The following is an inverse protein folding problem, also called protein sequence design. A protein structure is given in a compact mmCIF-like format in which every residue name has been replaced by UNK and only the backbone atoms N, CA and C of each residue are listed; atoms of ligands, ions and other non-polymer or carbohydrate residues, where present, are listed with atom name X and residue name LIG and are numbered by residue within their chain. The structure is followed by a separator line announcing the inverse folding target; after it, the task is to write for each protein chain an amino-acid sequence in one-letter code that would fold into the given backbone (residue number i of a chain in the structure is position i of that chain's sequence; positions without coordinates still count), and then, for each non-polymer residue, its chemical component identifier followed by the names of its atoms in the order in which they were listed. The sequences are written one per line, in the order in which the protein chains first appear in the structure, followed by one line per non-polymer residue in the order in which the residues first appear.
data_IF_860538024634
#
_entry.id   IF_860538024634
#
_cell.length_a   1.000
_cell.length_b   1.000
_cell.length_c   1.000
_cell.angle_alpha   90.00
_cell.angle_beta   90.00
_cell.angle_gamma   90.00
#
_symmetry.space_group_name_H-M   'P 1'
#
loop_
_entity.id
_entity.type
_entity.pdbx_description
1 polymer ?
#
# COMPACT_ATOMS: atom_id res chain seq x y z
N UNK A 1 1.31 -3.15 -9.60
CA UNK A 1 1.78 -1.56 -9.80
C UNK A 1 0.97 -0.83 -11.34
N UNK A 2 0.68 -1.95 -12.60
CA UNK A 2 0.55 -1.78 -13.66
C UNK A 2 -0.92 -1.79 -14.03
N UNK A 3 -1.68 -2.70 -13.27
CA UNK A 3 -3.32 -2.73 -13.05
C UNK A 3 -3.83 -1.23 -13.69
N UNK A 4 -3.93 -0.24 -13.03
CA UNK A 4 -4.58 0.91 -12.97
C UNK A 4 -4.48 1.51 -14.53
N UNK A 5 -3.42 1.25 -15.37
CA UNK A 5 -3.26 1.50 -16.11
C UNK A 5 -4.06 0.97 -17.18
N UNK A 6 -4.97 0.17 -17.18
CA UNK A 6 -5.95 -0.94 -18.08
C UNK A 6 -7.78 -0.92 -17.08
N UNK A 7 -7.49 0.17 -16.14
CA UNK A 7 -8.98 0.70 -15.48
C UNK A 7 -9.46 -0.24 -15.08
N UNK A 8 -7.98 -1.62 -13.94
CA UNK A 8 -9.00 -2.11 -12.81
C UNK A 8 -7.71 -2.04 -11.79
N UNK A 9 -8.12 -2.48 -10.84
CA UNK A 9 -7.01 -2.51 -8.89
C UNK A 9 -7.10 -3.99 -8.88
N UNK A 10 -6.00 -4.28 -8.13
CA UNK A 10 -5.99 -5.87 -7.83
C UNK A 10 -7.30 -6.21 -6.67
N UNK A 11 -7.72 -7.11 -6.96
CA UNK A 11 -9.23 -7.58 -6.26
C UNK A 11 -10.14 -6.41 -6.64
N UNK A 12 -11.45 -6.40 -5.79
CA UNK A 12 -12.62 -5.56 -5.31
C UNK A 12 -11.80 -4.28 -5.50
N UNK A 13 -12.59 -3.44 -6.70
CA UNK A 13 -12.55 -2.49 -6.64
C UNK A 13 -14.08 -1.53 -7.36
N UNK A 14 -13.61 -0.24 -7.76
CA UNK A 14 -15.18 0.41 -8.44
C UNK A 14 -14.65 0.36 -9.99
N UNK A 15 -15.28 -0.29 -11.07
CA UNK A 15 -14.77 -0.03 -12.21
C UNK A 15 -15.32 0.98 -12.46
N UNK A 16 -14.63 1.94 -13.18
CA UNK A 16 -14.64 3.13 -13.36
C UNK A 16 -15.74 4.15 -14.69
N UNK A 17 -15.99 2.61 -15.49
CA UNK A 17 -16.64 2.46 -16.99
C UNK A 17 -18.02 2.09 -16.96
N UNK A 18 -18.60 1.68 -15.44
CA UNK A 18 -19.50 0.95 -14.98
C UNK A 18 -20.21 1.79 -13.70
N UNK A 19 -19.36 1.74 -12.70
CA UNK A 19 -19.27 2.69 -11.56
C UNK A 19 -19.92 1.78 -10.48
N UNK A 20 -19.83 0.01 -10.88
CA UNK A 20 -20.22 -0.80 -10.37
C UNK A 20 -18.99 -1.62 -9.77
N UNK A 21 -18.98 -2.66 -8.78
CA UNK A 21 -17.61 -3.47 -8.18
C UNK A 21 -17.04 -4.61 -8.91
N UNK A 22 -16.13 -4.73 -9.22
CA UNK A 22 -15.59 -5.60 -10.37
C UNK A 22 -14.50 -6.23 -9.25
N UNK A 23 -14.10 -7.06 -9.71
CA UNK A 23 -12.66 -8.18 -9.58
C UNK A 23 -11.68 -8.20 -10.72
N UNK A 24 -11.15 -7.23 -10.04
CA UNK A 24 -9.48 -6.79 -11.22
C UNK A 24 -8.77 -8.04 -12.43
N UNK A 25 -9.01 -9.17 -11.59
CA UNK A 25 -8.90 -10.44 -12.24
C UNK A 25 -9.34 -11.20 -13.17
N UNK A 26 -10.73 -10.83 -12.75
CA UNK A 26 -11.56 -11.12 -13.10
C UNK A 26 -12.55 -10.81 -14.78
N UNK A 27 -11.60 -10.44 -15.42
CA UNK A 27 -12.23 -9.18 -16.64
C UNK A 27 -11.64 -9.53 -17.65
N UNK A 28 -12.31 -9.50 -18.89
CA UNK A 28 -11.46 -9.06 -20.02
C UNK A 28 -9.99 -8.34 -20.03
N UNK A 29 -10.36 -7.35 -19.46
CA UNK A 29 -9.05 -6.51 -19.28
C UNK A 29 -7.57 -7.12 -18.28
N UNK A 30 -7.76 -7.94 -17.66
CA UNK A 30 -6.64 -8.68 -17.13
C UNK A 30 -5.99 -9.83 -18.22
N UNK A 31 -6.72 -10.15 -19.14
CA UNK A 31 -5.85 -11.01 -20.23
C UNK A 31 -5.33 -9.61 -21.01
N UNK A 32 -5.14 -8.55 -21.47
CA UNK A 32 -4.19 -7.49 -21.95
C UNK A 32 -3.36 -6.89 -21.08
N UNK A 33 -3.37 -6.83 -19.60
CA UNK A 33 -2.61 -6.79 -18.81
C UNK A 33 -1.44 -8.30 -18.83
N UNK A 34 -1.81 -9.51 -18.68
CA UNK A 34 -0.66 -10.82 -18.74
C UNK A 34 -0.36 -10.55 -19.79
N UNK A 35 -0.68 -9.99 -21.16
CA UNK A 35 -0.28 -9.98 -22.07
C UNK A 35 0.94 -9.17 -22.50
N UNK A 36 0.99 -8.30 -21.57
CA UNK A 36 1.74 -6.90 -21.96
C UNK A 36 3.07 -8.07 -20.96
N UNK A 37 2.54 -8.12 -19.93
CA UNK A 37 3.88 -8.72 -19.09
C UNK A 37 4.40 -9.87 -19.29
N UNK A 38 3.68 -10.33 -19.90
CA UNK A 38 4.05 -11.90 -20.26
C UNK A 38 5.39 -11.51 -21.68
N UNK A 39 4.93 -10.54 -22.52
CA UNK A 39 6.04 -10.04 -23.26
C UNK A 39 6.98 -9.22 -22.75
N UNK A 40 6.93 -8.52 -21.64
CA UNK A 40 7.90 -7.90 -20.77
C UNK A 40 9.02 -9.00 -20.15
N UNK A 41 8.59 -10.05 -19.79
CA UNK A 41 9.37 -11.05 -19.15
C UNK A 41 9.98 -11.93 -20.03
N UNK A 42 9.52 -12.20 -21.38
CA UNK A 42 10.29 -12.73 -22.44
C UNK A 42 10.90 -11.98 -23.01
N UNK A 43 11.03 -10.44 -22.90
CA UNK A 43 12.04 -9.32 -23.24
C UNK A 43 13.33 -9.54 -22.18
N UNK A 44 12.90 -9.88 -21.16
CA UNK A 44 14.12 -9.56 -19.63
C UNK A 44 14.37 -8.65 -18.99
N UNK A 45 12.94 -7.83 -19.15
CA UNK A 45 12.24 -6.56 -18.50
C UNK A 45 11.45 -6.91 -17.28
N UNK A 46 11.18 -8.09 -17.16
CA UNK A 46 11.02 -7.88 -15.26
C UNK A 46 11.97 -9.29 -15.02
N UNK A 47 12.29 -8.64 -14.04
CA UNK A 47 13.30 -9.51 -13.32
C UNK A 47 12.49 -11.35 -12.74
N UNK A 48 13.00 -12.16 -12.30
CA UNK A 48 12.63 -13.21 -11.77
C UNK A 48 11.77 -13.02 -10.85
N UNK A 49 10.84 -12.72 -10.26
CA UNK A 49 10.17 -12.12 -9.05
C UNK A 49 9.15 -13.35 -8.28
N UNK A 50 9.39 -14.78 -8.44
CA UNK A 50 8.59 -15.74 -7.82
C UNK A 50 9.58 -16.54 -7.60
N UNK A 51 9.03 -17.48 -6.12
CA UNK A 51 9.93 -18.10 -5.39
C UNK A 51 9.45 -19.59 -5.85
N UNK A 52 10.22 -20.86 -5.45
CA UNK A 52 9.79 -21.88 -5.89
C UNK A 52 8.55 -22.37 -5.76
N UNK A 53 7.18 -21.70 -4.48
CA UNK A 53 6.18 -21.68 -4.37
C UNK A 53 5.13 -20.99 -5.31
N UNK A 54 5.71 -20.17 -5.76
CA UNK A 54 5.11 -19.21 -6.80
C UNK A 54 4.60 -17.85 -6.01
N UNK A 55 5.25 -17.83 -4.99
CA UNK A 55 4.92 -16.40 -4.03
C UNK A 55 5.65 -15.08 -4.86
N UNK A 56 5.27 -13.95 -4.68
CA UNK A 56 6.65 -12.99 -5.12
C UNK A 56 7.72 -12.77 -3.94
N UNK A 57 8.94 -12.65 -4.27
CA UNK A 57 9.80 -13.02 -3.79
C UNK A 57 9.97 -11.60 -3.03
N UNK A 58 10.25 -11.80 -1.26
CA UNK A 58 10.69 -10.73 -0.56
C UNK A 58 10.97 -9.98 -1.17
N UNK A 59 10.83 -8.83 -0.20
CA UNK A 59 11.87 -7.22 -0.55
C UNK A 59 13.39 -7.93 -0.41
N UNK A 60 13.89 -8.58 0.51
CA UNK A 60 15.31 -8.99 0.75
C UNK A 60 16.03 -9.58 -0.75
N UNK A 61 15.15 -9.78 -2.02
CA UNK A 61 15.50 -10.57 -3.02
C UNK A 61 15.52 -9.21 -4.30
N UNK A 62 14.28 -8.48 -4.11
CA UNK A 62 14.62 -7.16 -4.63
C UNK A 62 15.78 -5.93 -3.93
N UNK A 63 16.11 -5.96 -2.93
CA UNK A 63 16.82 -5.12 -2.58
C UNK A 63 18.56 -5.21 -2.54
N UNK A 64 18.89 -6.88 -3.03
CA UNK A 64 20.47 -7.10 -3.21
C UNK A 64 20.08 -6.84 -4.84
N UNK A 65 19.23 -6.76 -5.66
CA UNK A 65 19.22 -6.24 -7.03
C UNK A 65 19.07 -4.80 -7.59
N UNK A 66 18.67 -4.00 -6.16
CA UNK A 66 18.86 -2.55 -5.79
C UNK A 66 20.30 -2.35 -5.70
N UNK A 67 20.53 -2.97 -4.79
CA UNK A 67 22.27 -2.32 -3.96
C UNK A 67 23.01 -3.13 -5.30
N UNK A 68 22.75 -3.66 -6.16
CA UNK A 68 23.66 -4.73 -6.95
C UNK A 68 23.20 -3.56 -8.22
N UNK A 69 22.75 -2.18 -8.52
CA UNK A 69 22.66 -1.91 -9.83
C UNK A 69 22.61 -2.99 -11.33
N UNK A 70 21.71 -3.50 -10.68
CA UNK A 70 20.76 -4.30 -11.52
C UNK A 70 19.15 -3.87 -12.13
N UNK A 71 18.69 -3.45 -11.01
CA UNK A 71 17.13 -2.86 -10.91
C UNK A 71 17.50 -1.43 -11.22
N UNK A 72 16.52 -0.81 -12.54
CA UNK A 72 16.44 0.32 -13.33
C UNK A 72 14.79 0.67 -12.50
N UNK A 73 14.30 0.23 -11.86
CA UNK A 73 12.73 0.45 -11.28
C UNK A 73 11.66 -0.83 -11.08
N UNK A 74 11.59 0.00 -9.77
CA UNK A 74 10.44 -0.91 -8.58
C UNK A 74 9.44 -0.43 -7.69
N UNK A 75 8.28 -1.24 -7.35
CA UNK A 75 7.74 -0.51 -6.39
C UNK A 75 8.22 0.13 -5.17
N UNK A 76 8.48 1.17 -4.70
CA UNK A 76 8.77 2.17 -3.95
C UNK A 76 8.48 2.51 -3.03
N UNK A 77 8.55 2.73 -1.46
CA UNK A 77 8.14 3.63 -0.71
C UNK A 77 8.97 5.16 -0.77
N UNK A 78 8.26 6.04 -0.10
CA UNK A 78 8.75 7.27 -0.42
C UNK A 78 10.14 7.66 0.67
N UNK A 79 10.05 6.85 1.53
CA UNK A 79 10.97 6.53 2.68
C UNK A 79 12.62 6.02 1.50
N UNK A 80 12.55 5.30 0.87
CA UNK A 80 13.59 4.70 -0.17
C UNK A 80 14.60 5.55 -0.06
N UNK A 81 14.56 6.62 0.12
CA UNK A 81 15.76 8.00 0.00
C UNK A 81 16.32 7.75 1.07
N UNK A 82 15.31 7.88 2.21
CA UNK A 82 16.45 7.60 3.75
C UNK A 82 16.95 6.24 3.47
N UNK A 83 16.26 5.39 3.45
CA UNK A 83 16.45 3.96 3.75
C UNK A 83 17.64 3.22 2.74
N UNK A 84 17.64 3.74 1.50
CA UNK A 84 18.12 3.04 0.12
C UNK A 84 19.34 3.77 -0.29
N UNK A 85 19.09 5.18 -0.61
CA UNK A 85 19.90 5.74 -1.08
C UNK A 85 21.03 5.62 -1.07
N UNK A 86 22.07 5.81 0.53
CA UNK A 86 23.04 6.03 1.02
C UNK A 86 23.69 4.91 0.67
N UNK A 87 23.10 3.38 0.67
CA UNK A 87 23.85 2.03 0.74
C UNK A 87 24.04 2.00 -1.37
N UNK A 88 23.01 2.51 -1.79
CA UNK A 88 23.60 2.94 -3.45
C UNK A 88 24.27 3.40 -3.91
N UNK A 89 24.85 4.78 -2.77
CA UNK A 89 25.79 5.98 -3.02
C UNK A 89 27.18 5.52 -2.51
N UNK A 90 27.04 4.17 -1.91
CA UNK A 90 28.59 3.38 -1.66
C UNK A 90 29.05 2.54 -2.52
N UNK A 91 28.33 2.52 -3.51
CA UNK A 91 28.58 1.65 -4.91
C UNK A 91 28.60 2.31 -6.01
N UNK A 92 27.69 3.30 -6.32
CA UNK A 92 27.42 4.38 -7.52
C UNK A 92 27.45 5.31 -7.12
N UNK A 93 28.62 6.80 -6.94
CA UNK A 93 28.37 7.92 -6.51
C UNK A 93 27.85 8.39 -6.92
N UNK A 94 26.85 8.30 -8.63
CA UNK A 94 26.09 8.77 -9.21
C UNK A 94 25.24 8.56 -9.24
N UNK A 95 24.40 7.83 -8.65
CA UNK A 95 23.19 7.23 -8.48
C UNK A 95 22.38 8.17 -7.92
N UNK A 96 20.99 8.22 -8.40
CA UNK A 96 19.52 9.29 -8.31
C UNK A 96 18.50 8.45 -8.11
N UNK A 97 17.53 8.38 -7.46
CA UNK A 97 16.64 7.96 -7.00
C UNK A 97 15.64 9.26 -7.48
N UNK A 98 14.64 8.90 -8.63
CA UNK A 98 13.54 9.72 -9.19
C UNK A 98 11.83 8.98 -8.89
N UNK A 99 11.36 10.11 -8.48
CA UNK A 99 9.39 9.40 -7.97
C UNK A 99 9.30 9.69 -9.91
N UNK A 100 8.61 8.29 -10.18
CA UNK A 100 7.45 8.52 -11.47
C UNK A 100 6.22 8.51 -10.97
N UNK A 101 5.59 8.90 -11.77
CA UNK A 101 4.13 9.13 -11.81
C UNK A 101 3.21 8.05 -12.27
N UNK A 102 2.03 7.75 -11.40
CA UNK A 102 1.34 6.19 -11.96
C UNK A 102 0.94 6.69 -13.26
N UNK A 103 1.51 4.96 -14.05
CA UNK A 103 1.33 5.57 -15.33
C UNK A 103 0.04 5.49 -15.85
N UNK A 104 -0.43 6.03 -16.80
CA UNK A 104 -1.77 6.82 -17.15
C UNK A 104 -2.50 5.78 -17.92
N UNK A 105 -3.45 5.51 -17.70
CA UNK A 105 -4.49 4.74 -18.36
C UNK A 105 -4.66 4.56 -19.63
N UNK A 106 -4.01 3.43 -20.65
CA UNK A 106 -4.38 3.79 -21.91
C UNK A 106 -6.05 3.62 -22.27
N UNK A 107 -6.82 3.56 -21.72
CA UNK A 107 -8.44 3.40 -22.14
C UNK A 107 -8.96 4.88 -21.68
N UNK A 108 -8.49 5.53 -20.83
CA UNK A 108 -9.15 6.56 -20.50
C UNK A 108 -8.39 8.03 -20.41
N UNK A 109 -7.01 8.05 -20.48
CA UNK A 109 -6.02 8.63 -20.12
C UNK A 109 -5.95 9.61 -18.74
N UNK A 110 -6.80 8.75 -17.52
CA UNK A 110 -6.76 9.01 -16.37
C UNK A 110 -5.07 8.67 -15.48
N UNK A 111 -4.87 9.03 -14.52
CA UNK A 111 -4.07 8.43 -13.39
C UNK A 111 -4.68 8.08 -12.54
N UNK A 112 -4.70 6.21 -12.29
CA UNK A 112 -5.38 6.26 -10.85
C UNK A 112 -4.57 5.68 -10.07
N UNK A 113 -4.72 5.58 -8.76
CA UNK A 113 -3.50 4.71 -7.93
C UNK A 113 -4.40 3.81 -6.79
N UNK A 114 -3.64 2.87 -7.25
CA UNK A 114 -3.95 1.39 -6.37
C UNK A 114 -4.05 1.70 -4.46
N UNK A 115 -3.55 2.78 -4.16
CA UNK A 115 -2.87 3.27 -2.91
C UNK A 115 -4.36 3.24 -2.20
N UNK A 116 -5.24 2.37 -1.34
CA UNK A 116 -6.34 2.59 -0.57
C UNK A 116 -5.87 3.00 0.76
N UNK A 117 -4.86 3.58 1.22
CA UNK A 117 -4.61 4.47 2.23
C UNK A 117 -5.20 6.05 1.82
N UNK A 118 -5.66 6.28 1.17
CA UNK A 118 -6.34 7.45 0.39
C UNK A 118 -7.89 7.86 0.86
N UNK A 119 -8.22 6.23 1.39
CA UNK A 119 -9.86 6.71 2.27
C UNK A 119 -9.42 6.97 3.43
N UNK A 120 -10.02 8.07 3.67
CA UNK A 120 -9.98 9.02 4.65
C UNK A 120 -10.28 8.01 6.24
N UNK A 121 -10.97 7.23 6.02
CA UNK A 121 -11.20 6.92 7.54
C UNK A 121 -10.84 4.98 7.28
N UNK A 122 -9.68 4.52 8.27
CA UNK A 122 -9.50 2.96 8.14
C UNK A 122 -10.29 3.01 9.71
N UNK A 123 -11.23 1.87 9.63
CA UNK A 123 -12.63 1.71 11.23
C UNK A 123 -11.98 1.00 12.10
N UNK A 124 -10.18 0.42 11.81
CA UNK A 124 -9.68 0.39 13.40
C UNK A 124 -8.55 0.40 13.36
N UNK A 125 -7.74 1.88 14.06
CA UNK A 125 -6.96 2.03 14.17
C UNK A 125 -6.17 2.06 15.50
N UNK A 126 -6.81 1.71 16.68
CA UNK A 126 -7.31 1.12 18.06
C UNK A 126 -7.92 0.41 18.57
N UNK A 127 -7.45 -0.61 19.17
CA UNK A 127 -8.83 -1.03 20.07
C UNK A 127 -8.54 -1.57 21.66
N UNK A 128 -9.41 -1.68 22.35
CA UNK A 128 -9.19 -1.85 23.96
C UNK A 128 -9.58 -3.44 23.85
N UNK A 129 -8.57 -4.09 24.47
CA UNK A 129 -8.94 -5.62 24.74
C UNK A 129 -9.93 -5.56 25.80
N UNK A 130 -11.14 -6.95 25.39
CA UNK A 130 -12.29 -7.46 26.64
C UNK A 130 -11.28 -8.06 28.06
N UNK A 131 -10.07 -7.88 28.14
CA UNK A 131 -9.40 -8.30 29.15
C UNK A 131 -8.49 -7.18 30.01
N UNK A 132 -8.85 -5.85 29.50
CA UNK A 132 -8.33 -4.92 29.95
C UNK A 132 -8.72 -4.18 31.43
N UNK A 133 -7.90 -4.37 32.27
CA UNK A 133 -8.14 -3.91 33.21
C UNK A 133 -8.57 -2.56 33.76
N UNK A 134 -8.48 -1.73 32.93
CA UNK A 134 -8.76 -0.19 32.97
C UNK A 134 -9.30 0.06 31.59
N UNK A 135 -10.31 -0.26 31.26
CA UNK A 135 -10.58 0.76 30.08
C UNK A 135 -11.10 1.78 29.98
N UNK A 136 -11.47 2.52 30.60
CA UNK A 136 -11.89 4.29 30.89
C UNK A 136 -10.58 4.74 31.05
N UNK A 137 -9.32 4.22 31.40
CA UNK A 137 -7.71 5.22 31.44
C UNK A 137 -7.44 4.81 30.40
N UNK A 138 -7.47 3.51 29.40
CA UNK A 138 -7.00 3.36 27.73
C UNK A 138 -8.08 4.19 27.07
N UNK A 139 -9.43 4.53 27.19
CA UNK A 139 -9.86 5.64 26.42
C UNK A 139 -9.22 6.55 26.62
N UNK A 140 -9.01 7.37 27.84
CA UNK A 140 -8.66 8.39 28.05
C UNK A 140 -7.25 9.26 27.26
N UNK A 141 -6.04 7.70 27.39
CA UNK A 141 -4.92 7.83 26.48
C UNK A 141 -5.32 8.31 24.94
N UNK A 142 -6.41 7.47 24.61
CA UNK A 142 -6.17 7.38 23.03
C UNK A 142 -7.32 8.62 22.87
N UNK A 143 -7.70 9.33 23.80
CA UNK A 143 -8.54 10.51 23.50
C UNK A 143 -7.92 11.64 23.22
N UNK A 144 -6.74 11.66 25.03
CA UNK A 144 -5.54 12.48 24.69
C UNK A 144 -5.24 12.50 23.38
N UNK A 145 -4.44 11.60 22.38
CA UNK A 145 -3.62 11.63 21.24
C UNK A 145 -4.76 12.04 20.05
N UNK A 146 -6.26 12.42 20.25
CA UNK A 146 -6.34 13.40 19.42
C UNK A 146 -6.27 14.71 19.60
N UNK A 147 -6.01 15.47 20.98
CA UNK A 147 -5.51 16.50 21.24
C UNK A 147 -4.15 17.43 19.89
N UNK A 148 -4.15 18.44 20.28
CA UNK A 148 -3.49 19.28 19.71
C UNK A 148 -1.81 18.68 20.17
N UNK A 149 -1.61 18.67 21.76
CA UNK A 149 -0.43 18.17 22.39
C UNK A 149 0.10 16.49 21.72
N UNK A 150 -1.38 15.97 22.22
CA UNK A 150 -0.94 14.38 21.59
C UNK A 150 -0.46 14.54 20.27
N UNK A 151 -1.12 15.05 19.23
CA UNK A 151 -1.11 14.65 17.79
C UNK A 151 0.89 15.44 17.65
N UNK A 152 0.92 16.46 18.49
CA UNK A 152 2.19 17.01 18.16
C UNK A 152 3.50 15.86 19.08
N UNK A 153 2.86 15.07 20.19
CA UNK A 153 3.92 14.29 20.43
C UNK A 153 4.25 12.98 19.58
N UNK A 154 2.87 12.78 18.98
CA UNK A 154 3.31 11.72 17.80
C UNK A 154 3.48 11.87 16.83
N UNK A 155 4.34 13.62 16.14
CA UNK A 155 4.63 13.63 15.24
C UNK A 155 6.24 14.39 15.64
N UNK A 156 6.51 14.63 16.58
CA UNK A 156 7.64 15.50 17.02
C UNK A 156 8.51 14.93 18.39
N UNK A 157 7.44 14.37 19.07
CA UNK A 157 8.14 13.59 20.63
C UNK A 157 7.69 14.31 21.71
N UNK A 158 8.91 14.80 22.53
CA UNK A 158 8.92 15.93 23.68
C UNK A 158 10.21 16.66 23.17
N UNK A 159 9.22 18.06 23.70
CA UNK A 159 10.11 19.42 23.02
C UNK A 159 11.66 19.49 24.27
N UNK A 160 13.03 19.90 23.57
CA UNK A 160 13.82 19.88 24.45
C UNK A 160 14.69 18.50 24.43
N UNK A 161 13.83 17.37 24.18
CA UNK A 161 14.68 15.85 24.37
C UNK A 161 14.63 15.51 22.33
N UNK A 162 13.50 15.22 22.11
CA UNK A 162 13.69 15.05 21.08
C UNK A 162 13.32 15.63 19.64
N UNK A 163 12.93 17.01 19.79
CA UNK A 163 12.83 18.46 19.02
C UNK A 163 12.82 19.60 19.67
N UNK A 164 13.19 20.83 19.38
CA UNK A 164 13.45 22.11 19.33
C UNK A 164 12.56 23.08 18.42
N UNK A 165 11.92 24.24 19.02
CA UNK A 165 11.34 24.87 18.33
C UNK A 165 12.30 26.54 17.94
N UNK A 166 12.25 26.33 16.83
CA UNK A 166 13.28 27.05 15.75
C UNK A 166 12.74 28.83 16.36
N UNK A 167 13.65 30.06 16.18
CA UNK A 167 13.20 31.25 16.35
C UNK A 167 12.00 31.74 15.32
N UNK A 168 12.00 31.12 14.51
CA UNK A 168 11.40 30.99 12.87
C UNK A 168 9.58 30.24 13.12
N UNK A 169 9.81 29.60 14.37
CA UNK A 169 8.50 28.72 14.62
C UNK A 169 8.69 27.37 14.18
N UNK A 170 9.51 27.38 13.26
CA UNK A 170 9.46 25.61 12.63
C UNK A 170 10.37 25.12 13.61
N UNK A 171 10.49 23.37 13.62
CA UNK A 171 10.78 22.54 14.20
C UNK A 171 11.85 21.74 13.52
N UNK A 172 13.10 21.21 14.59
CA UNK A 172 13.85 20.21 14.22
C UNK A 172 14.29 19.15 15.21
N UNK A 173 14.76 18.32 14.56
CA UNK A 173 15.08 16.81 15.45
C UNK A 173 16.58 17.31 16.28
N UNK A 174 16.25 16.73 17.46
CA UNK A 174 17.84 17.16 18.69
C UNK A 174 18.91 15.68 18.26
N UNK A 175 20.04 15.77 18.07
CA UNK A 175 21.00 14.77 17.90
C UNK A 175 20.66 13.57 18.68
N UNK A 176 20.51 13.59 19.75
CA UNK A 176 19.25 12.33 20.37
C UNK A 176 18.51 11.88 19.78
N UNK A 177 17.30 12.29 19.42
CA UNK A 177 16.41 11.63 18.34
C UNK A 177 16.67 11.11 17.29
N UNK A 178 18.08 11.76 16.74
CA UNK A 178 18.42 10.69 15.33
C UNK A 178 19.91 9.57 15.49
N UNK A 179 20.19 9.78 17.21
CA UNK A 179 20.55 8.40 17.93
C UNK A 179 20.14 7.32 17.22
N UNK A 180 20.74 6.16 16.54
CA UNK A 180 20.47 4.98 16.24
C UNK A 180 20.09 4.16 17.44
N UNK A 181 19.38 3.42 18.28
CA UNK A 181 19.26 2.51 18.49
C UNK A 181 18.41 1.27 18.71
N UNK A 182 19.18 0.24 19.46
CA UNK A 182 18.19 -0.92 19.12
C UNK A 182 16.84 -0.92 20.02
N UNK A 183 15.94 -1.28 18.84
CA UNK A 183 14.39 -1.15 19.42
C UNK A 183 13.66 -2.09 18.33
N UNK A 184 12.95 -2.82 19.15
CA UNK A 184 12.29 -3.87 18.22
C UNK A 184 12.57 -4.92 17.72
N UNK A 185 12.89 -5.28 16.66
CA UNK A 185 14.00 -6.27 15.98
C UNK A 185 14.66 -5.83 15.00
N UNK A 186 15.28 -4.43 15.45
CA UNK A 186 16.17 -3.41 14.52
C UNK A 186 16.71 -2.46 15.36
N UNK A 187 17.83 -1.72 14.48
CA UNK A 187 18.53 -0.49 14.51
C UNK A 187 17.50 0.74 14.23
N UNK A 188 16.98 1.75 14.89
CA UNK A 188 16.17 2.53 14.60
C UNK A 188 16.61 3.87 15.33
N UNK A 189 16.42 5.01 14.74
CA UNK A 189 16.55 5.96 15.33
C UNK A 189 15.50 6.21 16.17
N UNK A 190 16.03 6.99 17.65
CA UNK A 190 15.54 7.06 19.06
C UNK A 190 13.85 7.53 18.78
N UNK A 191 14.14 8.55 18.16
CA UNK A 191 12.61 9.41 17.68
C UNK A 191 11.28 7.95 17.33
N UNK A 192 11.65 7.00 16.63
CA UNK A 192 11.08 6.19 16.48
C UNK A 192 10.30 5.07 17.41
N UNK A 193 11.57 5.86 18.68
CA UNK A 193 10.46 4.91 19.78
C UNK A 193 8.91 5.76 20.51
N UNK A 194 8.24 7.06 19.99
CA UNK A 194 7.78 7.46 19.69
C UNK A 194 6.67 8.21 18.95
N UNK A 195 7.47 8.89 17.65
CA UNK A 195 7.50 9.87 16.86
C UNK A 195 7.26 8.63 15.68
N UNK A 196 6.47 8.01 15.57
CA UNK A 196 6.91 6.91 14.31
C UNK A 196 5.38 6.70 13.45
N UNK A 197 4.77 7.53 12.28
CA UNK A 197 3.85 7.63 11.92
C UNK A 197 3.00 6.55 11.22
N UNK A 198 3.75 5.38 11.27
CA UNK A 198 3.03 3.99 10.75
C UNK A 198 2.60 3.38 12.07
N UNK A 199 2.89 3.59 13.47
CA UNK A 199 2.43 2.47 13.97
C UNK A 199 2.20 3.69 15.77
N UNK A 200 1.84 4.87 15.53
CA UNK A 200 1.12 5.63 16.84
C UNK A 200 -0.45 5.43 16.64
N UNK A 201 -0.98 5.56 18.18
CA UNK A 201 -2.10 5.88 18.40
C UNK A 201 -3.22 7.09 17.29
N UNK A 202 -4.60 6.96 17.51
CA UNK A 202 -4.76 7.75 16.37
C UNK A 202 -4.66 9.42 16.65
N UNK A 203 -5.04 9.88 15.66
CA UNK A 203 -4.49 11.43 15.04
C UNK A 203 -5.70 12.25 14.61
N UNK A 204 -6.28 13.03 15.23
CA UNK A 204 -6.78 14.14 14.35
C UNK A 204 -6.48 15.05 13.32
N UNK A 205 -6.67 14.68 11.98
CA UNK A 205 -5.98 15.41 11.24
C UNK A 205 -4.21 14.20 10.72
N UNK A 206 -4.08 14.19 9.54
CA UNK A 206 -2.50 13.95 9.64
C UNK A 206 -1.72 15.11 9.88
N UNK A 207 -1.37 15.77 11.23
CA UNK A 207 -0.58 16.42 11.15
C UNK A 207 1.01 16.26 10.37
N UNK A 208 0.82 17.26 9.69
CA UNK A 208 1.51 17.20 8.30
C UNK A 208 3.01 17.10 8.40
N UNK A 209 3.28 15.63 8.48
CA UNK A 209 4.67 14.78 8.31
C UNK A 209 5.85 15.17 7.80
N UNK A 210 5.10 16.25 6.51
CA UNK A 210 6.54 16.77 5.43
C UNK A 210 7.60 17.50 6.27
N UNK A 211 7.33 17.98 7.30
CA UNK A 211 8.24 19.08 8.03
C UNK A 211 9.39 17.91 8.60
N UNK A 212 9.42 17.02 8.63
CA UNK A 212 9.85 15.74 9.20
C UNK A 212 10.59 14.68 8.52
N UNK A 213 10.30 15.38 7.06
CA UNK A 213 11.19 14.57 5.71
C UNK A 213 11.61 15.62 5.07
N UNK A 214 13.05 14.95 4.37
CA UNK A 214 13.58 15.05 3.31
C UNK A 214 12.48 15.76 2.03
N UNK A 215 12.67 17.30 1.42
CA UNK A 215 11.93 17.28 0.38
C UNK A 215 12.03 16.62 -0.74
N UNK A 216 12.55 15.92 -0.90
CA UNK A 216 12.15 14.95 -2.36
C UNK A 216 11.33 13.82 -1.68
N UNK A 217 10.98 13.42 -0.33
CA UNK A 217 10.36 12.06 -0.14
C UNK A 217 8.84 13.30 -0.18
N UNK A 218 8.88 14.19 0.08
CA UNK A 218 7.83 15.42 0.15
C UNK A 218 6.89 15.51 -1.46
N UNK A 219 8.50 15.97 -2.38
CA UNK A 219 7.99 15.98 -3.82
C UNK A 219 7.58 14.44 -4.38
N UNK A 220 7.61 13.19 -4.01
CA UNK A 220 7.11 12.21 -4.50
C UNK A 220 6.08 11.30 -3.96
N UNK A 221 5.59 12.02 -2.80
CA UNK A 221 4.00 12.22 -2.22
C UNK A 221 3.52 12.91 -2.70
N UNK A 222 3.80 14.38 -3.29
CA UNK A 222 2.86 15.10 -3.98
C UNK A 222 2.67 14.18 -5.42
N UNK A 223 3.39 14.03 -5.95
CA UNK A 223 3.19 13.53 -7.16
C UNK A 223 2.55 12.14 -7.33
N UNK A 224 2.62 11.73 -6.67
CA UNK A 224 1.76 10.17 -6.46
C UNK A 224 0.17 10.34 -5.82
N UNK A 225 0.10 11.80 -5.07
CA UNK A 225 -0.66 12.14 -4.70
C UNK A 225 -1.68 12.70 -5.88
N UNK A 226 -1.26 13.06 -7.18
CA UNK A 226 -1.61 13.30 -8.10
C UNK A 226 -2.39 12.72 -8.74
N UNK A 227 -3.66 12.09 -8.35
CA UNK A 227 -4.17 10.63 -9.40
C UNK A 227 -5.57 10.54 -8.61
N UNK A 228 -6.32 10.34 -9.42
CA UNK A 228 -7.68 9.74 -9.52
C UNK A 228 -7.73 8.74 -8.07
N UNK A 229 -8.83 8.71 -7.24
CA UNK A 229 -9.54 7.48 -6.94
C UNK A 229 -10.59 7.03 -7.10
N UNK A 230 -11.19 7.30 -8.14
CA UNK A 230 -12.59 6.64 -8.38
C UNK A 230 -12.87 5.35 -8.59
N UNK A 231 -11.44 4.39 -8.91
CA UNK A 231 -11.36 2.82 -8.26
C UNK A 231 -11.39 2.52 -7.43
N UNK A 232 -11.08 3.23 -5.92
CA UNK A 232 -11.01 2.76 -4.86
C UNK A 232 -12.29 1.92 -4.32
N UNK A 233 -12.11 0.90 -4.10
CA UNK A 233 -13.39 0.32 -2.84
C UNK A 233 -13.02 1.10 -1.34
N UNK A 234 -14.50 2.14 -0.96
CA UNK A 234 -14.15 2.60 0.16
C UNK A 234 -13.58 1.78 1.46
N UNK A 235 -12.65 1.65 2.32
CA UNK A 235 -12.50 0.87 3.15
C UNK A 235 -13.58 1.18 4.45
N UNK A 236 -13.85 2.21 4.42
CA UNK A 236 -15.25 2.42 5.76
C UNK A 236 -16.33 1.55 4.71
N UNK A 237 -16.40 1.34 4.24
CA UNK A 237 -17.90 0.22 3.45
C UNK A 237 -17.23 -1.33 4.30
N UNK A 238 -18.55 -1.49 5.45
CA UNK A 238 -18.57 -2.69 6.26
C UNK A 238 -19.86 -4.20 5.39
N UNK A 239 -19.00 -5.18 5.06
CA UNK A 239 -19.56 -5.74 4.81
C UNK A 239 -20.43 -6.56 5.95
N UNK A 240 -21.87 -7.01 5.92
CA UNK A 240 -22.21 -8.25 7.43
C UNK A 240 -21.28 -9.21 7.61
N UNK A 241 -21.45 -9.64 8.98
CA UNK A 241 -20.66 -10.88 9.47
C UNK A 241 -21.25 -12.07 8.78
N UNK A 242 -22.60 -12.34 8.32
CA UNK A 242 -22.89 -13.86 7.82
C UNK A 242 -21.95 -13.27 6.16
N UNK A 243 -22.36 -12.03 5.85
CA UNK A 243 -21.91 -12.01 4.42
C UNK A 243 -20.44 -12.42 4.28
N UNK A 244 -19.39 -11.65 5.18
CA UNK A 244 -18.51 -11.80 5.56
C UNK A 244 -17.60 -13.51 5.68
N UNK A 245 -18.63 -14.22 6.29
CA UNK A 245 -18.19 -15.13 7.03
C UNK A 245 -18.66 -16.61 5.68
N UNK A 246 -19.48 -16.34 4.81
CA UNK A 246 -19.68 -17.04 3.37
C UNK A 246 -18.56 -16.87 2.37
N UNK A 247 -17.81 -15.53 2.36
CA UNK A 247 -17.01 -15.31 1.64
C UNK A 247 -15.68 -15.35 1.88
N UNK A 248 -15.01 -15.16 2.94
CA UNK A 248 -13.51 -15.80 3.96
C UNK A 248 -12.45 -17.09 2.98
N UNK A 249 -13.63 -17.95 2.93
CA UNK A 249 -12.85 -18.85 2.87
C UNK A 249 -13.01 -19.03 1.22
N UNK A 250 -13.58 -18.70 0.28
CA UNK A 250 -13.46 -18.85 -0.74
C UNK A 250 -12.09 -17.50 -0.99
N UNK A 251 -12.52 -16.50 -0.70
CA UNK A 251 -11.22 -15.32 -0.82
C UNK A 251 -9.64 -15.51 -0.92
N UNK A 252 -9.48 -16.08 0.31
CA UNK A 252 -8.51 -17.05 0.42
C UNK A 252 -7.30 -18.51 -1.16
N UNK A 253 -8.79 -18.90 -0.92
CA UNK A 253 -8.53 -20.07 -2.22
C UNK A 253 -8.33 -19.53 -3.53
N UNK A 254 -9.31 -18.21 -3.82
CA UNK A 254 -9.71 -17.48 -4.77
C UNK A 254 -8.72 -16.72 -5.34
N UNK A 255 -7.78 -16.40 -4.18
CA UNK A 255 -5.95 -15.36 -4.16
C UNK A 255 -5.35 -16.06 -4.62
N UNK A 256 -4.86 -17.49 -3.96
CA UNK A 256 -4.15 -18.32 -4.34
C UNK A 256 -3.86 -18.56 -5.75
N UNK A 257 -5.01 -19.10 -6.09
CA UNK A 257 -5.11 -19.50 -7.53
C UNK A 257 -4.73 -18.57 -8.58
N UNK A 258 -5.57 -17.06 -8.22
CA UNK A 258 -4.85 -15.79 -8.89
C UNK A 258 -3.76 -15.91 -8.70
N UNK A 259 -2.58 -16.06 -7.83
CA UNK A 259 -1.53 -15.53 -7.81
C UNK A 259 -0.69 -16.54 -8.43
N UNK A 260 -1.10 -17.94 -8.61
CA UNK A 260 -0.35 -18.99 -9.22
C UNK A 260 -0.47 -18.59 -10.57
N UNK A 261 -1.97 -18.64 -11.14
CA UNK A 261 -2.16 -18.54 -12.44
C UNK A 261 -1.59 -17.21 -13.56
N UNK A 262 -1.68 -15.71 -12.30
CA UNK A 262 -0.79 -14.72 -12.58
C UNK A 262 0.51 -14.99 -13.19
N UNK A 263 1.18 -15.70 -12.49
CA UNK A 263 3.02 -16.08 -12.79
C UNK A 263 2.79 -17.07 -13.81
N UNK A 264 2.05 -18.14 -14.04
CA UNK A 264 1.89 -19.13 -15.05
C UNK A 264 2.10 -18.19 -16.23
N UNK A 265 1.11 -17.80 -16.80
CA UNK A 265 1.11 -16.82 -17.64
C UNK A 265 1.90 -15.84 -18.02
N UNK A 266 2.23 -14.76 -17.25
CA UNK A 266 3.23 -14.07 -16.93
C UNK A 266 5.11 -14.86 -17.52
N UNK A 267 5.12 -16.07 -17.20
CA UNK A 267 6.55 -16.92 -16.92
C UNK A 267 5.93 -17.18 -18.46
N UNK A 268 4.85 -18.05 -19.02
CA UNK A 268 4.72 -18.77 -20.41
C UNK A 268 4.50 -19.96 -19.73
N UNK A 269 4.74 -20.79 -18.91
CA UNK A 269 4.05 -21.64 -18.09
C UNK A 269 2.72 -22.28 -18.54
N UNK A 270 1.95 -21.35 -18.32
CA UNK A 270 0.47 -21.65 -19.17
C UNK A 270 0.29 -20.56 -20.28
N UNK A 271 -0.01 -21.36 -21.10
CA UNK A 271 -0.59 -20.13 -22.42
C UNK A 271 -2.21 -19.64 -22.33
N UNK A 272 -1.73 -18.21 -22.48
CA UNK A 272 -2.50 -16.93 -22.44
C UNK A 272 -4.11 -17.91 -23.37
N UNK A 273 -4.17 -18.45 -24.27
CA UNK A 273 -5.31 -19.25 -24.88
C UNK A 273 -6.01 -19.47 -23.55
N UNK A 274 -5.70 -20.10 -22.49
CA UNK A 274 -6.27 -20.90 -21.78
C UNK A 274 -7.04 -19.96 -20.66
N UNK A 275 -6.88 -18.72 -21.09
CA UNK A 275 -7.57 -17.58 -20.14
C UNK A 275 -9.33 -17.66 -19.80
N UNK A 276 -9.81 -17.86 -20.43
CA UNK A 276 -11.38 -18.47 -20.54
C UNK A 276 -11.77 -19.62 -19.59
N UNK A 277 -10.73 -20.64 -19.45
CA UNK A 277 -10.82 -21.45 -18.47
C UNK A 277 -10.64 -21.18 -17.00
N UNK A 278 -9.43 -20.33 -17.20
CA UNK A 278 -9.27 -19.55 -15.68
C UNK A 278 -10.28 -18.98 -14.93
N UNK A 279 -10.87 -18.21 -16.17
CA UNK A 279 -12.20 -17.17 -15.72
C UNK A 279 -13.54 -18.60 -15.19
N UNK A 280 -13.50 -19.39 -16.00
CA UNK A 280 -14.57 -19.89 -15.30
C UNK A 280 -14.09 -21.16 -14.01
N UNK A 281 -13.05 -21.15 -13.84
CA UNK A 281 -12.46 -21.35 -12.15
C UNK A 281 -12.90 -20.76 -11.41
N UNK A 282 -12.23 -19.69 -11.68
CA UNK A 282 -12.70 -18.49 -10.64
C UNK A 282 -14.45 -18.19 -10.33
N UNK A 283 -14.88 -18.54 -10.92
CA UNK A 283 -16.40 -18.70 -11.28
C UNK A 283 -16.66 -19.54 -10.69
N UNK A 284 -16.55 -20.91 -10.42
CA UNK A 284 -17.11 -22.09 -10.36
C UNK A 284 -16.40 -21.99 -8.11
N UNK A 285 -15.30 -21.24 -8.31
CA UNK A 285 -14.98 -20.72 -6.68
C UNK A 285 -15.49 -19.86 -5.91
N UNK A 286 -16.77 -19.50 -7.00
CA UNK A 286 -17.93 -18.01 -5.97
C UNK A 286 -17.53 -16.64 -6.02
N UNK A 287 -16.37 -16.54 -7.43
CA UNK A 287 -16.47 -15.14 -7.04
C UNK A 287 -17.30 -14.52 -7.63
N UNK A 288 -18.00 -14.72 -8.12
CA UNK A 288 -19.60 -13.45 -8.50
C UNK A 288 -20.22 -13.52 -7.18
N UNK A 289 -19.85 -14.45 -6.72
CA UNK A 289 -20.76 -14.76 -5.16
C UNK A 289 -19.74 -13.05 -4.18
N UNK A 290 -18.47 -13.59 -4.39
CA UNK A 290 -18.56 -12.12 -3.26
C UNK A 290 -17.93 -11.11 -4.44
N UNK A 291 -18.31 -10.81 -5.52
CA UNK A 291 -18.54 -9.36 -6.37
C UNK A 291 -19.98 -8.86 -5.50
N UNK A 292 -20.72 -9.49 -5.49
CA UNK A 292 -22.37 -9.56 -4.92
C UNK A 292 -22.52 -8.98 -3.73
N UNK A 293 -21.67 -9.40 -3.41
CA UNK A 293 -21.57 -9.21 -1.78
C UNK A 293 -21.06 -7.67 -1.63
N UNK A 294 -20.00 -7.89 -2.32
CA UNK A 294 -19.40 -6.16 -2.04
C UNK A 294 -20.24 -5.04 -2.78
N UNK A 295 -20.91 -5.65 -3.61
CA UNK A 295 -21.86 -4.65 -4.48
C UNK A 295 -22.78 -4.27 -3.93
N UNK A 296 -23.41 -5.24 -2.66
CA UNK A 296 -24.76 -4.86 -2.09
C UNK A 296 -23.85 -4.08 -0.82
N UNK A 297 -23.13 -4.07 -0.36
CA UNK A 297 -22.12 -3.42 0.89
C UNK A 297 -22.07 -1.92 0.40
N UNK A 298 -21.90 -1.83 -1.06
CA UNK A 298 -21.34 -0.73 -2.14
C UNK A 298 -23.23 0.51 -2.36
N UNK A 299 -23.85 -0.12 -2.65
CA UNK A 299 -25.20 0.19 -2.91
C UNK A 299 -25.95 0.68 -1.36
N UNK A 300 -25.66 -0.26 -0.30
CA UNK A 300 -26.42 0.81 0.62
C UNK A 300 -25.18 1.50 1.28
N UNK A 301 -24.00 1.92 1.22
CA UNK A 301 -23.16 2.88 1.38
C UNK A 301 -23.30 4.17 0.47
N UNK A 302 -23.63 3.72 -1.10
CA UNK A 302 -24.08 4.93 -1.73
C UNK A 302 -25.44 5.75 -1.46
N UNK A 303 -26.56 4.85 -0.71
CA UNK A 303 -28.05 5.41 -0.35
C UNK A 303 -28.00 6.10 0.92
N UNK A 304 -26.60 6.40 1.38
CA UNK A 304 -26.69 6.88 2.54
C UNK A 304 -26.97 8.63 2.75
#
# INVERSE_FOLDING_TARGET
MFYPAYNMLTGIYVDPDTGKIGYGEYTEKYKEFLTTMNKWYSEGLIDDIYDENYNLVGSDVTDEHIYGDIAGSWKGLANNWEQRLPGILQKNANAVLVAVPWVQSTMNSKKYTPNTYYSTIDRTTVCISVDCKYPEAAATLIDYMYSEEGGLYLTWGVEGESYVTNDDGTRSWTEAADEVIDYYDGSFPRKFTYAMAHVSFPRLDQNDTSATREQQYVDACELWADAELDMIYPKAISVTQDQHNAAVGAESDIGGYIAEMQMKFITGEEPLTNFDNYLDTLKKMGIEDLIAVYQDAYDRYQAR
#
